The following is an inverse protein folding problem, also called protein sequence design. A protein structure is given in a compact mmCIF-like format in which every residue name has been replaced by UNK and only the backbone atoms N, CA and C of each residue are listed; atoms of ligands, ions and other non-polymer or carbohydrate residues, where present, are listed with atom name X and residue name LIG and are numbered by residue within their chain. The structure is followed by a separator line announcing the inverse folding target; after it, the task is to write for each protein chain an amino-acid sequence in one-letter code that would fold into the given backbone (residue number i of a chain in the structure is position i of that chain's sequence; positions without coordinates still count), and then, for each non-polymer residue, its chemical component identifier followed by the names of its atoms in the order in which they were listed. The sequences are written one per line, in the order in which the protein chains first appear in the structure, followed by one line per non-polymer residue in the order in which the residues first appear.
data_IF_600992256015
#
_entry.id   IF_600992256015
#
_cell.length_a   1.000
_cell.length_b   1.000
_cell.length_c   1.000
_cell.angle_alpha   90.00
_cell.angle_beta   90.00
_cell.angle_gamma   90.00
#
_symmetry.space_group_name_H-M   'P 1'
#
loop_
_entity.id
_entity.type
_entity.pdbx_description
1 polymer ?
#
# COMPACT_ATOMS: atom_id res chain seq x y z
N UNK A 1 -27.06 -28.38 31.10
CA UNK A 1 -27.69 -28.37 29.36
C UNK A 1 -27.74 -26.88 28.97
N UNK A 2 -26.53 -26.33 28.45
CA UNK A 2 -26.19 -24.95 28.21
C UNK A 2 -27.37 -24.65 27.10
N UNK A 3 -27.81 -23.07 27.19
CA UNK A 3 -28.22 -22.82 26.04
C UNK A 3 -28.98 -21.27 26.71
N UNK A 4 -27.75 -20.39 26.42
CA UNK A 4 -28.57 -19.23 25.51
C UNK A 4 -27.88 -18.01 25.16
N UNK A 5 -27.13 -18.07 23.70
CA UNK A 5 -26.69 -17.31 23.11
C UNK A 5 -26.87 -15.72 23.27
N UNK A 6 -26.21 -14.57 23.88
CA UNK A 6 -26.63 -13.07 23.04
C UNK A 6 -25.47 -12.45 22.43
N UNK A 7 -25.52 -12.35 21.48
CA UNK A 7 -25.27 -11.48 19.86
C UNK A 7 -25.08 -10.25 20.24
N UNK A 8 -23.62 -10.00 19.90
CA UNK A 8 -23.68 -8.35 20.29
C UNK A 8 -22.31 -8.24 19.50
N UNK A 9 -22.37 -7.67 18.64
CA UNK A 9 -21.45 -7.23 17.69
C UNK A 9 -19.77 -6.49 18.11
N UNK A 10 -19.22 -7.14 17.27
CA UNK A 10 -18.08 -5.87 16.83
C UNK A 10 -17.10 -6.39 15.68
N UNK A 11 -16.97 -6.20 14.48
CA UNK A 11 -16.02 -6.11 12.84
C UNK A 11 -16.52 -7.04 12.53
N UNK A 12 -17.35 -7.11 11.46
CA UNK A 12 -17.01 -7.85 10.05
C UNK A 12 -16.05 -7.31 9.27
N UNK A 13 -15.83 -8.08 8.08
CA UNK A 13 -14.46 -8.04 6.96
C UNK A 13 -12.52 -8.48 7.81
N UNK A 14 -12.64 -9.63 8.02
CA UNK A 14 -11.78 -10.18 7.88
C UNK A 14 -11.99 -11.40 6.96
N UNK A 15 -12.98 -11.71 6.06
CA UNK A 15 -13.28 -12.72 5.58
C UNK A 15 -13.56 -12.19 4.21
N UNK A 16 -12.67 -12.03 3.13
CA UNK A 16 -13.17 -12.19 1.87
C UNK A 16 -11.33 -11.63 1.06
N UNK A 17 -10.49 -12.24 0.44
CA UNK A 17 -9.91 -12.13 -0.69
C UNK A 17 -8.77 -13.45 -0.62
N UNK A 18 -9.58 -14.60 -1.34
CA UNK A 18 -9.27 -15.33 -1.81
C UNK A 18 -8.29 -15.06 -3.32
N UNK A 19 -7.36 -15.71 -3.96
CA UNK A 19 -6.30 -15.71 -5.16
C UNK A 19 -7.01 -14.65 -5.88
N UNK A 20 -5.39 -14.05 -5.68
CA UNK A 20 -4.61 -13.35 -6.75
C UNK A 20 -3.16 -13.52 -7.12
N UNK A 21 -2.09 -14.96 -6.87
CA UNK A 21 -0.97 -15.05 -7.34
C UNK A 21 -1.79 -15.68 -9.37
N UNK A 22 -1.07 -14.62 -9.91
CA UNK A 22 0.22 -13.92 -10.76
C UNK A 22 0.07 -12.96 -11.28
N UNK A 23 0.28 -11.65 -11.00
CA UNK A 23 0.63 -10.63 -11.50
C UNK A 23 0.90 -9.27 -11.32
N UNK A 24 1.36 -9.33 -9.82
CA UNK A 24 1.58 -7.87 -9.06
C UNK A 24 2.88 -7.73 -9.66
N UNK A 25 2.83 -6.34 -9.26
CA UNK A 25 3.90 -5.15 -9.84
C UNK A 25 4.92 -5.14 -8.81
N UNK A 26 4.22 -5.56 -7.45
CA UNK A 26 5.01 -5.48 -6.01
C UNK A 26 3.90 -6.81 -5.51
N UNK A 27 4.54 -7.55 -3.92
CA UNK A 27 4.45 -8.06 -3.40
C UNK A 27 3.60 -7.89 -1.82
N UNK A 28 2.76 -7.81 -1.18
CA UNK A 28 3.13 -6.68 -0.13
C UNK A 28 3.36 -8.24 1.27
N UNK A 29 3.68 -7.39 2.22
CA UNK A 29 4.06 -8.27 3.93
C UNK A 29 3.30 -7.28 5.04
N UNK A 30 3.29 -8.10 6.28
CA UNK A 30 3.05 -7.51 7.36
C UNK A 30 2.22 -6.12 7.27
N UNK A 31 1.20 -6.36 6.48
CA UNK A 31 -0.23 -5.35 5.86
C UNK A 31 -0.27 -5.30 6.59
N UNK A 32 -1.24 -3.86 7.10
CA UNK A 32 -2.22 -3.12 8.15
C UNK A 32 -2.95 -2.04 7.65
N UNK A 33 -3.68 -1.96 6.94
CA UNK A 33 -4.44 -0.93 6.16
C UNK A 33 -5.77 -0.51 6.27
N UNK A 34 -6.05 0.74 6.22
CA UNK A 34 -7.51 1.09 6.70
C UNK A 34 -7.40 2.12 5.55
N UNK A 35 -8.90 2.07 4.76
CA UNK A 35 -10.06 2.39 3.59
C UNK A 35 -9.19 2.45 2.19
N UNK A 36 -8.17 1.33 2.24
CA UNK A 36 -7.65 1.28 1.26
C UNK A 36 -8.24 0.93 -0.37
N UNK A 37 -8.11 1.26 -1.39
CA UNK A 37 -8.34 1.25 -2.39
C UNK A 37 -7.31 1.19 -3.45
N UNK A 38 -7.50 -0.03 -4.60
CA UNK A 38 -6.53 -0.35 -5.91
C UNK A 38 -7.05 -0.27 -6.83
N UNK A 39 -6.60 -0.33 -8.07
CA UNK A 39 -6.99 0.54 -9.30
C UNK A 39 -5.58 0.11 -10.71
N UNK A 40 -6.26 -0.52 -11.39
CA UNK A 40 -5.14 -0.75 -12.63
C UNK A 40 -6.22 -0.61 -13.35
N UNK A 41 -5.51 0.88 -14.67
CA UNK A 41 -5.78 1.11 -15.64
C UNK A 41 -4.74 1.56 -16.52
N UNK A 42 -5.16 0.59 -17.51
CA UNK A 42 -4.03 1.30 -18.94
C UNK A 42 -2.37 1.00 -18.42
N UNK A 43 -2.16 -0.36 -17.52
CA UNK A 43 -0.70 -0.66 -17.06
C UNK A 43 -0.72 0.19 -15.83
N UNK A 44 -1.37 1.65 -15.15
CA UNK A 44 -1.33 2.15 -14.25
C UNK A 44 -1.92 1.78 -12.90
N UNK A 45 -0.96 1.38 -11.96
CA UNK A 45 -1.48 0.98 -10.80
C UNK A 45 -1.29 1.66 -9.76
N UNK A 46 -2.56 2.15 -9.07
CA UNK A 46 -2.58 3.18 -8.15
C UNK A 46 -3.33 2.37 -6.93
N UNK A 47 -2.85 3.35 -5.88
CA UNK A 47 -2.93 2.78 -4.74
C UNK A 47 -3.76 3.63 -3.68
N UNK A 48 -4.19 3.34 -2.90
CA UNK A 48 -4.94 4.44 -1.71
C UNK A 48 -5.05 4.17 -0.52
N UNK A 49 -4.50 4.70 0.51
CA UNK A 49 -5.05 4.05 2.13
C UNK A 49 -5.03 5.11 3.33
N UNK A 50 -6.04 5.57 3.86
CA UNK A 50 -5.87 6.51 4.83
C UNK A 50 -4.76 6.30 5.79
N UNK A 51 -4.66 4.60 6.16
CA UNK A 51 -3.42 4.75 7.02
C UNK A 51 -3.00 3.37 6.23
N UNK A 52 -1.33 3.31 6.25
CA UNK A 52 -0.69 2.00 5.34
C UNK A 52 0.28 1.79 6.60
N UNK A 53 0.59 0.71 6.69
CA UNK A 53 1.84 -0.18 7.49
C UNK A 53 2.07 -1.60 6.98
N UNK A 54 3.27 -1.97 6.22
CA UNK A 54 3.54 -2.80 5.94
C UNK A 54 4.95 -2.38 4.73
N UNK A 55 5.03 -3.67 4.07
CA UNK A 55 6.96 -3.76 2.93
C UNK A 55 5.84 -3.78 1.89
N UNK A 56 6.52 -3.43 0.76
CA UNK A 56 5.88 -3.93 -0.65
C UNK A 56 7.57 -3.89 -1.34
N UNK A 57 7.33 -5.29 -1.55
CA UNK A 57 8.69 -6.00 -2.16
C UNK A 57 8.34 -5.60 -3.98
N UNK A 58 8.97 -5.05 -4.55
CA UNK A 58 8.95 -4.69 -6.51
C UNK A 58 8.88 -6.25 -6.82
N UNK A 59 8.23 -6.76 -7.70
CA UNK A 59 8.14 -7.88 -9.00
C UNK A 59 9.14 -7.25 -10.32
N UNK A 60 9.15 -6.08 -9.97
CA UNK A 60 10.02 -5.84 -11.66
C UNK A 60 10.73 -4.29 -11.27
N UNK A 61 11.70 -3.69 -12.28
CA UNK A 61 12.10 -2.43 -12.19
C UNK A 61 10.65 -1.45 -12.68
N UNK A 62 10.78 -0.25 -12.06
CA UNK A 62 9.61 0.24 -12.21
C UNK A 62 9.99 1.93 -11.50
N UNK A 63 9.60 3.24 -11.82
CA UNK A 63 9.47 4.37 -11.30
C UNK A 63 8.40 4.62 -10.34
N UNK A 64 8.63 4.40 -9.22
CA UNK A 64 6.96 4.53 -8.39
C UNK A 64 7.35 6.06 -7.31
N UNK A 65 5.79 6.49 -7.64
CA UNK A 65 5.52 7.66 -6.98
C UNK A 65 4.76 7.06 -5.97
N UNK A 66 5.47 7.64 -4.67
CA UNK A 66 4.61 7.54 -3.12
C UNK A 66 4.68 8.74 -2.93
N UNK A 67 3.18 9.36 -2.25
CA UNK A 67 2.93 10.63 -1.51
C UNK A 67 2.06 9.99 -0.63
N UNK A 68 2.12 10.54 0.66
CA UNK A 68 1.67 10.52 2.00
C UNK A 68 1.73 11.95 2.66
N UNK A 69 0.75 12.11 3.83
CA UNK A 69 1.07 13.10 4.61
C UNK A 69 1.46 13.25 5.59
N UNK A 70 2.18 12.34 6.31
CA UNK A 70 2.29 11.54 7.76
C UNK A 70 3.19 10.42 7.93
N UNK A 71 3.90 9.86 8.80
CA UNK A 71 4.63 9.24 9.00
C UNK A 71 6.02 9.05 8.14
N UNK A 72 6.33 7.56 7.86
CA UNK A 72 7.55 7.73 7.46
C UNK A 72 7.73 6.48 6.31
N UNK A 73 8.20 6.73 5.08
CA UNK A 73 8.20 5.66 4.14
C UNK A 73 9.98 5.18 4.71
N UNK A 74 10.56 3.62 4.39
CA UNK A 74 11.91 3.57 3.88
C UNK A 74 12.36 2.89 2.62
N UNK A 75 13.19 3.54 2.09
CA UNK A 75 13.80 2.83 0.76
C UNK A 75 14.96 2.65 0.56
N UNK A 76 15.79 1.46 0.58
CA UNK A 76 17.42 1.59 0.54
C UNK A 76 17.65 2.19 1.64
N UNK A 77 17.37 1.56 3.10
CA UNK A 77 18.05 2.74 3.94
C UNK A 77 18.11 3.69 3.98
N UNK A 78 16.85 4.57 3.00
CA UNK A 78 16.85 5.60 3.47
C UNK A 78 15.57 6.17 3.56
N UNK A 79 15.24 7.08 5.05
CA UNK A 79 14.09 7.35 5.53
C UNK A 79 13.85 8.45 4.56
N UNK A 80 12.05 8.35 4.29
CA UNK A 80 11.90 9.43 3.21
C UNK A 80 10.54 9.90 3.93
N UNK A 81 10.31 11.31 4.23
CA UNK A 81 9.96 11.94 5.06
C UNK A 81 8.32 12.51 4.20
N UNK A 82 7.39 12.97 5.29
CA UNK A 82 6.24 13.19 4.34
C UNK A 82 5.95 13.98 3.30
N UNK A 83 5.30 13.65 1.97
CA UNK A 83 5.27 14.91 1.01
C UNK A 83 5.40 13.95 -0.55
N UNK A 84 5.56 14.11 -1.37
CA UNK A 84 5.54 12.88 -2.49
C UNK A 84 7.21 12.75 -3.16
N UNK A 85 7.68 11.66 -3.77
CA UNK A 85 8.69 10.93 -3.71
C UNK A 85 8.31 10.17 -5.23
N UNK A 86 9.16 10.71 -6.19
CA UNK A 86 9.77 9.06 -7.38
C UNK A 86 10.93 9.08 -7.02
N UNK A 87 10.11 7.60 -6.66
CA UNK A 87 11.78 6.32 -6.50
C UNK A 87 12.17 5.30 -7.73
N UNK A 88 13.26 5.30 -7.97
CA UNK A 88 13.94 4.05 -9.00
C UNK A 88 13.58 2.59 -8.15
N UNK A 89 12.56 2.53 -8.54
CA UNK A 89 12.88 0.62 -7.92
C UNK A 89 13.50 -0.34 -8.77
N UNK A 90 14.44 -1.39 -8.34
CA UNK A 90 14.42 -2.75 -8.82
C UNK A 90 13.85 -3.76 -8.20
N UNK A 91 13.89 -4.47 -9.09
CA UNK A 91 13.31 -5.90 -9.34
C UNK A 91 13.49 -6.43 -7.77
N UNK A 92 13.00 -6.90 -6.49
CA UNK A 92 13.30 -7.04 -5.58
C UNK A 92 13.77 -5.95 -4.10
N UNK A 93 13.79 -4.88 -4.78
CA UNK A 93 14.07 -3.72 -4.02
C UNK A 93 12.42 -3.73 -2.81
N UNK A 94 12.80 -3.24 -1.77
CA UNK A 94 11.20 -2.76 -0.64
C UNK A 94 11.58 -1.99 -0.47
N UNK A 95 9.93 -1.43 -0.09
CA UNK A 95 9.62 -0.33 0.77
C UNK A 95 9.22 -0.59 1.60
N UNK A 96 9.25 -0.21 3.07
CA UNK A 96 8.60 -0.18 4.24
C UNK A 96 8.07 1.01 4.40
N UNK A 97 6.32 0.79 4.62
CA UNK A 97 5.48 2.13 4.94
C UNK A 97 4.97 1.77 6.26
N UNK A 98 4.93 3.22 6.79
CA UNK A 98 4.31 3.78 7.81
C UNK A 98 3.61 4.63 8.01
N UNK A 99 2.76 5.09 7.41
CA UNK A 99 1.83 6.25 6.71
C UNK A 99 0.83 6.49 6.86
N UNK A 100 0.56 7.69 6.95
CA UNK A 100 -1.20 8.41 6.84
C UNK A 100 -1.89 9.11 5.38
N UNK A 101 -2.80 8.40 4.61
CA UNK A 101 -2.93 9.31 3.18
C UNK A 101 -2.33 9.20 2.09
N UNK A 102 -1.89 7.63 2.71
CA UNK A 102 -0.50 7.36 1.17
C UNK A 102 -1.79 7.07 -0.33
N UNK A 103 -0.92 7.42 -0.77
CA UNK A 103 -0.70 7.35 -2.38
C UNK A 103 0.13 6.73 -3.13
N UNK A 104 0.17 5.50 -3.69
CA UNK A 104 1.02 4.91 -4.59
C UNK A 104 0.96 5.17 -6.15
N UNK A 105 1.69 5.08 -7.15
CA UNK A 105 1.39 5.00 -8.53
C UNK A 105 2.39 4.32 -8.82
N UNK A 106 2.26 3.41 -10.00
CA UNK A 106 3.10 2.72 -10.75
C UNK A 106 2.81 2.70 -11.85
N UNK A 107 3.52 3.00 -13.20
CA UNK A 107 4.69 3.37 -13.23
C UNK A 107 4.36 5.13 -12.69
N UNK A 108 5.05 5.91 -12.51
CA UNK A 108 4.95 7.52 -12.43
C UNK A 108 6.41 8.24 -12.64
N UNK A 109 5.43 9.47 -13.56
CA UNK A 109 6.98 10.01 -14.14
C UNK A 109 6.64 11.51 -13.09
N UNK A 110 5.91 11.47 -12.38
CA UNK A 110 6.30 12.93 -11.66
C UNK A 110 5.30 12.62 -10.39
N UNK A 111 5.59 14.52 -9.45
CA UNK A 111 4.63 14.62 -8.42
C UNK A 111 3.92 15.50 -8.91
N UNK A 112 2.88 15.38 -9.14
CA UNK A 112 2.03 16.49 -9.33
C UNK A 112 1.80 17.59 -8.36
N UNK A 113 1.91 18.80 -8.41
CA UNK A 113 2.28 19.77 -7.82
C UNK A 113 0.45 20.11 -7.36
N UNK A 114 0.97 19.76 -5.61
CA UNK A 114 -0.28 20.21 -5.10
C UNK A 114 -0.39 21.42 -5.21
N UNK A 115 -1.83 21.70 -6.28
CA UNK A 115 -2.68 22.84 -6.22
C UNK A 115 -3.61 22.78 -5.28
#
# INVERSE_FOLDING_TARGET
MPRKERTGARTAACLLLLLSSCNSVYKESNKVALAETSSNFNGIHRKSAAVYSGTMEFGANATVRVKFSSGTARFGGRTLRSGCHIIRVRKGGTLDLNTRNLEITLPASSCPDSR
#
